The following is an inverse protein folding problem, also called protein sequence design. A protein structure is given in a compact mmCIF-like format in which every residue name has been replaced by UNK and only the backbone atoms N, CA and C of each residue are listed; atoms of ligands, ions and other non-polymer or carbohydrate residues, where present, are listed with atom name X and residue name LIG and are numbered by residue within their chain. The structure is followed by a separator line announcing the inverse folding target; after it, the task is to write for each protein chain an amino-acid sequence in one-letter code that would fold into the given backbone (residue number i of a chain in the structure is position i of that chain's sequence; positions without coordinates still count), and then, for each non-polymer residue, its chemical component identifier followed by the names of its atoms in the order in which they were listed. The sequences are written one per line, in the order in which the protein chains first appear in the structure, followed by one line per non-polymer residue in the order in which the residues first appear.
data_IF_976563991531
#
_entry.id   IF_976563991531
#
_cell.length_a   1.000
_cell.length_b   1.000
_cell.length_c   1.000
_cell.angle_alpha   90.00
_cell.angle_beta   90.00
_cell.angle_gamma   90.00
#
_symmetry.space_group_name_H-M   'P 1'
#
loop_
_entity.id
_entity.type
_entity.pdbx_description
1 polymer ?
#
# COMPACT_ATOMS: atom_id res chain seq x y z
N UNK A 1 2.22 4.92 35.69
CA UNK A 1 1.18 3.88 36.69
C UNK A 1 2.37 3.28 37.76
N UNK A 2 2.68 3.39 38.92
CA UNK A 2 3.95 3.09 40.04
C UNK A 2 2.94 1.32 40.01
N UNK A 3 1.65 1.61 40.61
CA UNK A 3 0.75 0.58 40.95
C UNK A 3 0.16 -0.26 39.79
N UNK A 4 0.19 -1.15 39.24
CA UNK A 4 -0.51 -1.79 38.49
C UNK A 4 -2.05 -2.93 38.99
N UNK A 5 -3.02 -2.39 38.75
CA UNK A 5 -4.04 -2.98 39.66
C UNK A 5 -4.07 -4.55 39.24
N UNK A 6 -4.46 -5.78 40.48
CA UNK A 6 -4.13 -6.77 39.76
C UNK A 6 -5.63 -7.32 38.29
N UNK A 7 -4.79 -8.42 37.60
CA UNK A 7 -5.53 -8.67 36.43
C UNK A 7 -5.89 -10.12 37.20
N UNK A 8 -7.07 -10.07 37.27
CA UNK A 8 -7.91 -11.34 37.69
C UNK A 8 -8.66 -12.23 37.05
N UNK A 9 -8.29 -13.64 36.39
CA UNK A 9 -9.23 -14.06 35.31
C UNK A 9 -10.50 -14.48 35.52
N UNK A 10 -11.12 -13.70 34.25
CA UNK A 10 -12.44 -13.60 34.54
C UNK A 10 -13.28 -14.37 33.58
N UNK A 11 -13.95 -15.34 34.89
CA UNK A 11 -14.30 -16.53 34.54
C UNK A 11 -16.01 -16.62 33.47
N UNK A 12 -15.55 -17.03 32.16
CA UNK A 12 -16.46 -16.67 30.68
C UNK A 12 -16.36 -15.16 30.45
N UNK A 13 -15.56 -14.38 30.91
CA UNK A 13 -15.59 -13.29 30.53
C UNK A 13 -15.97 -11.73 30.62
N UNK A 14 -16.95 -12.38 31.90
CA UNK A 14 -17.87 -11.76 33.28
C UNK A 14 -16.94 -10.83 33.92
N UNK A 15 -17.28 -9.81 33.68
CA UNK A 15 -16.51 -8.60 35.04
C UNK A 15 -16.42 -8.51 36.16
N UNK A 16 -17.76 -9.22 36.52
CA UNK A 16 -18.11 -9.80 37.75
C UNK A 16 -17.99 -11.31 38.33
N UNK A 17 -17.59 -11.90 37.41
CA UNK A 17 -17.06 -13.14 37.77
C UNK A 17 -15.39 -13.38 37.96
N UNK A 18 -14.92 -12.58 38.96
CA UNK A 18 -13.44 -12.80 39.03
C UNK A 18 -12.85 -14.36 39.68
N UNK A 19 -11.80 -14.72 39.08
CA UNK A 19 -10.95 -16.28 39.38
C UNK A 19 -9.75 -15.71 39.27
N UNK A 20 -8.83 -16.37 39.45
CA UNK A 20 -7.53 -16.25 40.59
C UNK A 20 -7.17 -15.36 39.23
N UNK A 21 -5.80 -14.56 40.28
CA UNK A 21 -4.94 -13.20 40.16
C UNK A 21 -3.86 -14.02 38.89
N UNK A 22 -3.81 -13.36 38.00
CA UNK A 22 -2.65 -13.45 37.11
C UNK A 22 -1.33 -13.13 36.89
N UNK A 23 -0.09 -13.59 36.93
CA UNK A 23 0.85 -12.66 36.53
C UNK A 23 0.57 -12.93 34.78
N UNK A 24 1.90 -11.52 34.85
CA UNK A 24 2.06 -11.27 33.41
C UNK A 24 2.96 -12.25 32.77
N UNK A 25 2.60 -12.48 31.76
CA UNK A 25 3.06 -14.12 30.64
C UNK A 25 3.36 -13.91 29.29
N UNK A 26 4.03 -14.00 28.74
CA UNK A 26 3.89 -14.11 27.41
C UNK A 26 3.32 -15.17 26.69
N UNK A 27 2.67 -15.40 25.68
CA UNK A 27 2.32 -16.56 24.84
C UNK A 27 2.99 -17.38 24.68
N UNK A 28 3.08 -18.69 25.48
CA UNK A 28 3.48 -19.47 25.55
C UNK A 28 3.33 -20.36 24.18
N UNK A 29 2.43 -20.54 23.20
CA UNK A 29 3.13 -20.49 21.74
C UNK A 29 4.00 -20.41 21.41
N UNK A 30 4.29 -18.85 21.26
CA UNK A 30 5.69 -18.13 20.91
C UNK A 30 6.72 -17.88 21.94
N UNK A 31 7.04 -18.81 23.27
CA UNK A 31 8.14 -18.94 23.82
C UNK A 31 8.95 -20.30 23.46
N UNK A 32 9.96 -19.42 22.71
CA UNK A 32 11.14 -20.49 22.64
C UNK A 32 12.07 -20.48 23.75
N UNK A 33 12.13 -21.72 24.44
CA UNK A 33 13.13 -22.06 25.35
C UNK A 33 12.30 -21.49 26.59
N UNK A 34 11.06 -20.88 26.49
CA UNK A 34 10.66 -20.51 27.78
C UNK A 34 11.09 -19.11 28.68
N UNK A 35 11.30 -18.04 27.78
CA UNK A 35 11.71 -16.80 28.56
C UNK A 35 11.02 -16.81 29.68
N UNK A 36 11.64 -16.25 30.93
CA UNK A 36 11.34 -15.98 31.74
C UNK A 36 10.71 -14.17 31.47
N UNK A 37 10.16 -13.75 32.18
CA UNK A 37 9.16 -12.26 31.44
C UNK A 37 10.16 -11.37 32.52
N UNK A 38 11.00 -10.96 32.28
CA UNK A 38 11.99 -10.41 33.19
C UNK A 38 11.25 -9.00 32.60
N UNK A 39 10.41 -8.67 34.20
CA UNK A 39 10.09 -7.06 33.88
C UNK A 39 11.42 -6.41 34.47
N UNK A 40 11.86 -5.52 34.05
CA UNK A 40 12.71 -4.00 34.25
C UNK A 40 12.18 -3.48 35.36
N UNK A 41 13.32 -3.24 36.04
CA UNK A 41 13.20 -2.87 37.51
C UNK A 41 12.43 -1.49 37.54
N UNK A 42 11.40 -1.29 38.16
CA UNK A 42 10.60 -0.09 38.34
C UNK A 42 11.83 1.58 38.38
N UNK A 43 11.54 2.11 37.84
CA UNK A 43 12.28 3.36 38.44
C UNK A 43 11.50 4.35 39.18
N UNK A 44 10.39 4.16 39.97
CA UNK A 44 8.84 4.46 40.63
C UNK A 44 8.41 5.48 39.81
N UNK A 45 8.36 5.36 38.45
CA UNK A 45 7.11 5.86 37.16
C UNK A 45 6.63 5.02 36.61
N UNK A 46 6.72 3.57 36.37
CA UNK A 46 6.39 2.66 35.36
C UNK A 46 6.56 1.35 35.90
N UNK A 47 5.97 0.58 35.71
CA UNK A 47 5.69 -1.21 36.29
C UNK A 47 6.81 -1.41 35.58
N UNK A 48 7.20 -1.17 34.13
CA UNK A 48 8.02 -1.80 33.44
C UNK A 48 7.79 -2.94 32.49
N UNK A 49 6.27 -3.12 32.74
CA UNK A 49 6.00 -3.99 32.05
C UNK A 49 5.48 -4.08 30.53
N UNK A 50 5.36 -2.88 30.05
CA UNK A 50 5.49 -2.79 28.36
C UNK A 50 6.75 -2.65 27.94
N UNK A 51 7.77 -2.53 28.19
CA UNK A 51 9.12 -2.43 27.71
C UNK A 51 9.59 -3.79 27.86
N UNK A 52 9.02 -4.77 29.25
CA UNK A 52 9.28 -5.99 29.00
C UNK A 52 8.70 -6.82 27.49
N UNK A 53 7.55 -6.30 27.43
CA UNK A 53 7.16 -6.78 26.01
C UNK A 53 7.52 -6.19 24.77
N UNK A 54 7.69 -4.96 24.82
CA UNK A 54 8.55 -4.34 24.12
C UNK A 54 9.99 -5.57 23.57
N UNK A 55 10.57 -5.35 24.32
CA UNK A 55 12.15 -6.35 24.30
C UNK A 55 11.72 -8.05 23.62
N UNK A 56 10.80 -8.55 24.11
CA UNK A 56 10.32 -9.63 23.61
C UNK A 56 9.49 -9.94 22.27
N UNK A 57 9.14 -8.64 21.84
CA UNK A 57 8.64 -8.80 20.62
C UNK A 57 10.26 -8.72 19.47
N UNK A 58 10.93 -7.47 19.69
CA UNK A 58 11.95 -7.96 19.34
C UNK A 58 13.33 -8.59 19.53
N UNK A 59 12.92 -9.61 20.41
CA UNK A 59 13.96 -10.65 20.60
C UNK A 59 14.18 -11.71 19.38
N UNK A 60 15.49 -11.89 19.37
CA UNK A 60 16.04 -12.75 18.03
C UNK A 60 14.78 -14.69 18.17
N UNK A 61 14.51 -14.76 19.34
CA UNK A 61 14.07 -15.91 20.00
C UNK A 61 12.56 -15.31 19.71
N UNK A 62 11.72 -14.29 19.11
CA UNK A 62 10.45 -14.67 19.58
C UNK A 62 10.23 -14.97 17.71
N UNK A 63 9.55 -16.27 17.72
CA UNK A 63 9.48 -16.88 15.87
C UNK A 63 8.62 -15.91 15.22
N UNK A 64 7.92 -15.26 15.63
CA UNK A 64 6.64 -14.88 15.03
C UNK A 64 6.92 -13.17 14.39
N UNK A 65 7.94 -11.90 15.14
CA UNK A 65 7.01 -10.75 14.98
C UNK A 65 8.03 -10.93 13.12
N UNK A 66 9.62 -11.17 13.56
CA UNK A 66 10.00 -10.79 12.02
C UNK A 66 9.61 -11.96 10.86
N UNK A 67 9.09 -13.10 10.67
CA UNK A 67 8.43 -13.61 9.83
C UNK A 67 7.03 -13.04 9.37
N UNK A 68 6.24 -12.65 10.34
CA UNK A 68 4.98 -11.49 9.99
C UNK A 68 5.67 -10.52 9.46
N UNK A 69 6.25 -9.26 9.80
CA UNK A 69 6.50 -9.00 9.09
C UNK A 69 7.26 -8.67 7.68
N UNK A 70 8.40 -9.59 7.47
CA UNK A 70 8.56 -10.14 5.80
C UNK A 70 7.65 -10.14 5.58
N UNK A 71 6.55 -11.05 5.75
CA UNK A 71 5.39 -11.75 4.83
C UNK A 71 4.54 -10.58 4.42
N UNK A 72 4.03 -9.44 5.19
CA UNK A 72 3.73 -8.68 5.20
C UNK A 72 4.17 -7.64 4.01
N UNK A 73 5.16 -7.32 3.96
CA UNK A 73 6.71 -6.83 3.29
C UNK A 73 6.39 -7.76 1.82
N UNK A 74 6.27 -8.73 1.74
CA UNK A 74 6.46 -9.85 0.77
C UNK A 74 5.18 -9.61 -0.11
N UNK A 75 4.08 -9.97 0.75
CA UNK A 75 2.64 -9.22 0.33
C UNK A 75 2.63 -7.66 -0.89
N UNK A 76 3.33 -6.67 0.25
CA UNK A 76 3.17 -5.63 -0.61
C UNK A 76 3.67 -5.59 -2.07
N UNK A 77 4.92 -6.50 -2.29
CA UNK A 77 5.72 -6.51 -3.34
C UNK A 77 4.59 -7.62 -4.70
N UNK A 78 4.57 -8.96 -3.94
CA UNK A 78 4.12 -9.71 -4.54
C UNK A 78 2.36 -10.04 -5.01
N UNK A 79 1.94 -9.27 -4.45
CA UNK A 79 0.07 -9.02 -4.00
C UNK A 79 -0.10 -10.27 -3.34
N UNK A 80 0.89 -11.27 -2.35
CA UNK A 80 0.45 -12.16 -2.01
C UNK A 80 1.70 -12.47 -0.97
N UNK A 81 1.06 -13.06 0.41
CA UNK A 81 2.33 -13.52 1.07
C UNK A 81 2.71 -14.58 0.88
N UNK A 82 3.90 -15.15 1.46
CA UNK A 82 4.26 -16.33 1.61
C UNK A 82 3.75 -17.20 2.21
N UNK A 83 2.87 -16.35 3.21
CA UNK A 83 1.75 -16.90 4.20
C UNK A 83 0.81 -16.17 4.06
N UNK A 84 -0.25 -16.35 2.82
CA UNK A 84 -1.68 -16.07 2.66
C UNK A 84 -2.18 -15.65 3.47
N UNK A 85 -2.75 -16.31 4.70
CA UNK A 85 -3.01 -15.13 5.56
C UNK A 85 -2.15 -14.34 6.53
N UNK A 86 -1.94 -13.48 5.93
CA UNK A 86 -1.41 -12.35 6.57
C UNK A 86 -1.39 -11.83 8.23
N UNK A 87 -2.94 -11.81 8.58
CA UNK A 87 -2.96 -11.98 9.98
C UNK A 87 -3.31 -13.27 11.12
N UNK A 88 -3.13 -14.37 9.94
CA UNK A 88 -3.13 -15.87 11.07
C UNK A 88 -2.16 -16.47 10.89
N UNK A 89 -0.95 -16.76 11.43
CA UNK A 89 0.31 -17.49 11.43
C UNK A 89 -0.20 -18.77 12.36
N UNK A 90 -0.97 -18.88 13.13
CA UNK A 90 -1.51 -19.89 14.35
C UNK A 90 -2.09 -21.18 13.26
N UNK A 91 -2.75 -22.15 13.97
CA UNK A 91 -2.98 -23.29 13.45
C UNK A 91 -3.98 -23.76 12.12
N UNK A 92 -4.71 -22.51 12.37
CA UNK A 92 -5.96 -22.16 11.47
C UNK A 92 -5.62 -21.56 9.82
N UNK A 93 -4.35 -21.02 10.25
CA UNK A 93 -3.78 -20.09 9.25
C UNK A 93 -3.02 -20.95 7.96
N UNK A 94 -2.71 -20.28 6.62
CA UNK A 94 -2.63 -21.39 5.89
C UNK A 94 -0.96 -21.87 5.73
N UNK A 95 -0.44 -22.30 5.57
CA UNK A 95 1.03 -22.80 5.38
C UNK A 95 1.73 -22.03 4.16
N UNK A 96 2.69 -21.77 4.67
CA UNK A 96 3.59 -21.00 4.05
C UNK A 96 4.27 -21.78 2.87
N UNK A 97 3.96 -21.05 1.21
CA UNK A 97 4.36 -21.69 0.29
C UNK A 97 6.07 -22.03 0.06
N UNK A 98 6.88 -20.98 0.65
CA UNK A 98 8.06 -21.18 0.44
C UNK A 98 8.84 -21.08 2.24
N UNK A 99 8.73 -22.46 3.22
CA UNK A 99 9.15 -21.87 4.12
C UNK A 99 10.32 -21.56 4.54
N UNK A 100 11.26 -21.82 3.74
CA UNK A 100 12.90 -22.09 4.25
C UNK A 100 13.19 -20.62 3.42
N UNK A 101 12.62 -19.71 2.21
CA UNK A 101 12.48 -18.62 2.38
C UNK A 101 11.68 -17.33 3.44
N UNK A 102 10.74 -17.99 3.64
CA UNK A 102 10.63 -17.07 5.13
C UNK A 102 11.63 -17.16 6.10
N UNK A 103 11.69 -18.14 6.70
CA UNK A 103 13.00 -18.30 7.84
C UNK A 103 14.28 -17.12 7.33
N UNK A 104 14.41 -17.66 6.13
CA UNK A 104 16.26 -16.86 5.47
C UNK A 104 15.62 -15.37 5.73
N UNK A 105 14.65 -15.08 5.38
CA UNK A 105 14.02 -13.63 5.07
C UNK A 105 14.19 -13.04 6.61
N UNK A 106 13.46 -13.85 7.28
CA UNK A 106 12.97 -13.24 8.87
C UNK A 106 14.63 -13.28 9.63
N UNK A 107 15.63 -13.60 9.36
CA UNK A 107 16.47 -14.17 9.67
C UNK A 107 17.74 -12.89 9.42
N UNK A 108 17.72 -12.46 8.20
CA UNK A 108 18.69 -11.66 7.40
C UNK A 108 18.14 -10.06 7.90
N UNK A 109 16.71 -9.87 7.82
CA UNK A 109 15.92 -8.38 8.15
C UNK A 109 16.21 -8.32 9.97
N UNK A 110 16.57 -8.94 11.06
CA UNK A 110 17.16 -9.10 12.36
C UNK A 110 18.83 -8.60 12.35
N UNK A 111 19.33 -9.54 11.19
CA UNK A 111 20.55 -9.38 11.08
C UNK A 111 21.02 -8.05 10.54
N UNK A 112 20.49 -7.50 9.85
CA UNK A 112 20.38 -5.81 8.96
C UNK A 112 20.10 -5.07 10.29
N UNK A 113 19.76 -5.81 11.74
CA UNK A 113 19.11 -4.51 12.36
C UNK A 113 17.90 -4.12 12.04
N UNK A 114 17.41 -5.11 11.81
CA UNK A 114 15.50 -4.55 11.60
C UNK A 114 15.54 -3.72 10.42
N UNK A 115 16.28 -3.50 9.58
CA UNK A 115 15.95 -2.39 8.36
C UNK A 115 15.03 -3.11 7.51
N UNK A 116 13.85 -2.32 7.27
CA UNK A 116 13.05 -2.53 6.47
C UNK A 116 13.47 -1.75 4.98
N UNK A 117 14.86 -0.97 4.78
CA UNK A 117 15.17 -0.55 3.60
C UNK A 117 15.56 -1.70 2.85
N UNK A 118 16.44 -2.36 3.93
CA UNK A 118 17.40 -3.59 3.38
C UNK A 118 16.82 -4.50 3.22
N UNK A 119 15.43 -4.70 3.79
CA UNK A 119 14.63 -5.72 3.20
C UNK A 119 13.76 -5.33 2.23
N UNK A 120 13.59 -4.17 1.56
CA UNK A 120 12.53 -4.02 0.61
C UNK A 120 13.86 -4.00 -0.76
N UNK A 121 15.14 -4.11 -0.56
CA UNK A 121 16.52 -4.18 -1.19
C UNK A 121 16.29 -5.24 -1.76
N UNK A 122 16.99 -5.93 -0.44
CA UNK A 122 16.64 -7.99 -0.58
C UNK A 122 16.07 -8.28 -1.75
N UNK A 123 14.48 -8.29 -1.74
CA UNK A 123 12.88 -8.34 -2.32
C UNK A 123 13.57 -7.90 -3.91
N UNK A 124 13.58 -6.65 -4.20
CA UNK A 124 13.51 -6.12 -5.51
C UNK A 124 14.97 -5.88 -6.14
N UNK A 125 15.65 -6.48 -5.84
CA UNK A 125 16.80 -7.24 -6.67
C UNK A 125 17.29 -8.11 -6.81
N UNK A 126 15.93 -8.92 -6.36
CA UNK A 126 15.94 -10.47 -6.40
C UNK A 126 15.44 -10.69 -7.60
N UNK A 127 15.71 -11.91 -8.53
CA UNK A 127 15.22 -12.40 -10.27
C UNK A 127 13.81 -12.89 -9.93
N UNK A 128 13.19 -12.91 -8.63
CA UNK A 128 11.82 -13.28 -8.72
C UNK A 128 11.43 -11.77 -8.94
N UNK A 129 11.46 -10.91 -8.22
CA UNK A 129 11.05 -9.70 -8.03
C UNK A 129 11.11 -9.15 -10.04
N UNK A 130 12.40 -9.45 -10.65
CA UNK A 130 12.55 -9.20 -12.03
C UNK A 130 11.89 -10.12 -13.11
N UNK A 131 11.02 -10.65 -13.11
CA UNK A 131 10.31 -11.58 -13.92
C UNK A 131 9.28 -11.18 -14.80
N UNK A 132 9.34 -11.42 -15.81
CA UNK A 132 8.14 -10.63 -16.62
C UNK A 132 7.02 -11.48 -16.54
N UNK A 133 6.04 -10.48 -16.17
CA UNK A 133 4.34 -10.81 -16.24
C UNK A 133 3.74 -11.04 -16.99
N UNK A 134 4.28 -10.68 -18.21
CA UNK A 134 3.48 -11.61 -19.68
C UNK A 134 4.26 -12.87 -19.99
N UNK A 135 4.93 -13.72 -18.89
CA UNK A 135 5.57 -15.19 -19.76
C UNK A 135 4.28 -16.21 -19.56
N UNK A 136 4.12 -16.73 -20.45
CA UNK A 136 3.36 -17.93 -21.03
C UNK A 136 3.79 -19.40 -20.63
N UNK A 137 3.78 -20.26 -20.18
CA UNK A 137 3.78 -21.65 -20.18
C UNK A 137 3.24 -22.49 -19.86
N UNK A 138 2.42 -23.22 -20.79
CA UNK A 138 1.63 -23.98 -20.30
C UNK A 138 1.79 -25.47 -19.32
N UNK A 139 3.27 -25.73 -18.86
CA UNK A 139 3.60 -26.96 -17.83
C UNK A 139 3.12 -26.16 -16.59
N UNK A 140 4.08 -25.15 -16.51
CA UNK A 140 3.98 -24.14 -15.53
C UNK A 140 2.41 -23.86 -15.32
N UNK A 141 1.58 -23.45 -15.99
CA UNK A 141 0.15 -22.90 -15.97
C UNK A 141 -0.60 -24.08 -15.32
N UNK A 142 -0.51 -24.95 -15.97
CA UNK A 142 -1.02 -26.58 -15.41
C UNK A 142 -0.51 -27.08 -14.26
N UNK A 143 0.60 -26.85 -13.68
CA UNK A 143 0.97 -27.38 -12.62
C UNK A 143 0.66 -26.05 -11.56
N UNK A 144 0.62 -24.92 -11.87
CA UNK A 144 -0.04 -24.21 -10.77
C UNK A 144 -0.53 -22.54 -11.18
N UNK A 145 -1.44 -22.85 -11.45
CA UNK A 145 -2.60 -21.89 -12.39
C UNK A 145 -2.41 -20.60 -11.44
N UNK A 146 -2.79 -20.84 -10.33
CA UNK A 146 -3.04 -19.52 -9.04
C UNK A 146 -1.72 -18.90 -9.19
N UNK A 147 -0.12 -19.47 -10.19
CA UNK A 147 0.99 -18.95 -9.62
C UNK A 147 1.15 -18.55 -8.16
N UNK A 148 1.00 -19.94 -7.75
CA UNK A 148 1.59 -19.47 -5.74
C UNK A 148 3.16 -19.63 -5.77
N UNK A 149 3.84 -20.50 -6.84
CA UNK A 149 5.37 -20.71 -6.92
C UNK A 149 5.67 -19.71 -7.22
N UNK A 150 5.17 -18.83 -7.82
CA UNK A 150 6.07 -17.60 -8.51
C UNK A 150 6.49 -17.62 -9.73
N UNK A 151 6.20 -18.59 -10.23
CA UNK A 151 6.51 -18.95 -11.96
C UNK A 151 6.85 -17.42 -12.99
N UNK A 152 5.82 -16.61 -12.61
CA UNK A 152 5.64 -15.45 -13.67
C UNK A 152 5.59 -14.16 -12.17
N UNK A 153 5.78 -13.13 -12.70
CA UNK A 153 5.17 -11.65 -11.60
C UNK A 153 3.83 -11.67 -12.29
N UNK A 154 3.39 -11.53 -10.98
CA UNK A 154 1.85 -11.20 -10.61
C UNK A 154 1.26 -9.89 -10.61
N UNK A 155 0.64 -9.22 -12.09
CA UNK A 155 0.16 -8.06 -11.90
C UNK A 155 -0.75 -7.74 -10.82
N UNK A 156 -0.38 -6.34 -10.55
CA UNK A 156 -1.15 -5.78 -9.08
C UNK A 156 -1.55 -4.38 -9.50
N UNK A 157 -2.80 -4.02 -9.05
CA UNK A 157 -3.23 -2.38 -9.33
C UNK A 157 -2.77 -1.61 -8.65
N UNK A 158 -2.12 -0.50 -8.70
CA UNK A 158 -2.10 0.59 -7.98
C UNK A 158 -3.10 0.94 -6.46
N UNK A 159 -2.75 0.86 -4.94
CA UNK A 159 -3.63 1.20 -4.32
C UNK A 159 -4.18 2.73 -4.72
N UNK A 160 -5.29 2.76 -4.05
CA UNK A 160 -5.74 4.49 -4.30
C UNK A 160 -4.90 5.53 -4.19
N UNK A 161 -4.21 5.75 -3.50
CA UNK A 161 -3.18 6.67 -2.94
C UNK A 161 -2.27 6.70 -3.73
N UNK A 162 -1.71 5.47 -4.23
CA UNK A 162 -0.52 5.38 -4.94
C UNK A 162 -0.78 5.70 -6.83
N UNK A 163 -2.35 5.76 -6.92
CA UNK A 163 -3.07 6.07 -8.42
C UNK A 163 -2.87 7.79 -7.98
N UNK A 164 -3.51 7.82 -6.99
CA UNK A 164 -3.12 9.47 -7.29
C UNK A 164 -1.91 10.22 -7.38
N UNK A 165 -1.00 9.67 -6.10
CA UNK A 165 0.07 10.09 -6.38
C UNK A 165 1.06 9.73 -7.61
N UNK A 166 0.67 8.57 -8.10
CA UNK A 166 1.35 8.33 -9.70
C UNK A 166 1.19 9.52 -10.90
N UNK A 167 -0.61 9.97 -10.85
CA UNK A 167 -0.71 10.67 -11.85
C UNK A 167 0.10 12.19 -11.43
N UNK A 168 -0.18 12.69 -10.42
CA UNK A 168 0.62 14.04 -10.25
C UNK A 168 2.09 14.34 -10.33
N UNK A 169 2.95 12.43 -9.87
CA UNK A 169 4.21 12.54 -10.23
C UNK A 169 4.76 12.65 -11.58
N UNK A 170 3.46 12.13 -12.81
CA UNK A 170 3.75 11.74 -13.96
C UNK A 170 3.62 13.23 -14.76
N UNK A 171 2.56 13.80 -14.27
CA UNK A 171 2.31 15.61 -14.38
C UNK A 171 3.55 16.69 -14.10
N UNK A 172 4.25 15.76 -13.03
CA UNK A 172 5.02 16.70 -12.64
C UNK A 172 5.04 17.70 -11.56
N UNK A 173 3.46 17.26 -11.31
CA UNK A 173 2.72 18.69 -10.19
C UNK A 173 2.84 18.01 -8.24
N UNK A 174 3.64 17.16 -8.58
CA UNK A 174 3.50 15.99 -7.19
C UNK A 174 4.77 17.23 -6.08
N UNK A 175 4.15 17.42 -4.73
CA UNK A 175 4.78 18.57 -3.43
C UNK A 175 5.31 16.95 -2.92
N UNK A 176 6.51 16.68 -2.65
CA UNK A 176 6.93 16.28 -1.68
C UNK A 176 7.74 15.87 -0.56
N UNK A 177 7.00 17.62 -0.53
CA UNK A 177 7.62 18.20 1.04
C UNK A 177 6.92 16.65 2.30
N UNK A 178 8.37 17.05 3.11
CA UNK A 178 7.55 16.00 4.81
C UNK A 178 6.98 16.86 5.77
N UNK A 179 6.37 16.37 5.95
CA UNK A 179 5.78 16.94 7.60
C UNK A 179 4.68 18.20 7.10
N UNK A 180 4.46 18.77 8.09
CA UNK A 180 3.42 19.83 7.90
C UNK A 180 1.71 19.32 8.38
N UNK A 181 0.83 20.25 7.97
CA UNK A 181 -0.78 20.14 7.94
C UNK A 181 -1.50 18.92 6.84
N UNK A 182 -2.01 18.31 7.60
CA UNK A 182 -3.13 17.56 6.23
C UNK A 182 -3.77 18.68 5.25
N UNK A 183 -4.04 17.82 3.88
CA UNK A 183 -4.67 18.67 2.57
C UNK A 183 -5.93 18.25 2.85
N UNK A 184 -7.02 18.92 2.28
CA UNK A 184 -8.28 18.63 2.15
C UNK A 184 -8.84 19.07 0.28
N UNK A 185 -8.62 17.69 0.21
CA UNK A 185 -8.94 17.81 -1.41
C UNK A 185 -10.11 18.28 -1.81
N UNK A 186 -10.42 18.59 -2.71
CA UNK A 186 -12.06 19.41 -3.92
C UNK A 186 -13.01 17.57 -3.26
N UNK A 187 -14.02 18.05 -2.73
CA UNK A 187 -15.19 16.85 -2.71
C UNK A 187 -16.23 17.89 -3.36
N UNK A 188 -17.42 17.46 -3.83
CA UNK A 188 -18.29 18.10 -4.74
C UNK A 188 -19.28 18.58 -3.18
N UNK A 189 -20.16 19.58 -3.45
CA UNK A 189 -20.86 19.93 -2.60
C UNK A 189 -21.98 18.78 -2.07
N UNK A 190 -22.68 18.50 -3.09
CA UNK A 190 -23.40 17.45 -3.27
C UNK A 190 -23.26 16.23 -2.04
N UNK A 191 -21.82 15.73 -2.14
CA UNK A 191 -21.17 14.78 -1.33
C UNK A 191 -21.29 15.32 0.31
N UNK A 192 -21.00 16.22 0.20
CA UNK A 192 -20.92 16.72 1.79
C UNK A 192 -22.11 17.06 2.48
N UNK A 193 -23.48 17.81 1.48
CA UNK A 193 -24.27 17.50 2.39
C UNK A 193 -24.88 16.65 2.74
N UNK A 194 -24.42 15.53 1.81
CA UNK A 194 -25.09 13.95 2.58
C UNK A 194 -24.63 13.50 3.73
N UNK A 195 -23.82 14.34 4.04
CA UNK A 195 -22.43 13.80 5.18
C UNK A 195 -22.69 14.25 6.86
N UNK A 196 -23.25 13.47 7.72
CA UNK A 196 -23.19 13.64 8.85
C UNK A 196 -22.16 14.63 9.73
N UNK A 197 -21.85 15.73 9.56
CA UNK A 197 -21.33 16.62 9.77
C UNK A 197 -20.45 16.90 11.62
N UNK A 198 -19.94 16.37 11.47
CA UNK A 198 -19.44 16.39 13.33
C UNK A 198 -17.73 16.89 12.61
N UNK A 199 -17.85 18.56 12.62
CA UNK A 199 -16.73 18.79 12.26
C UNK A 199 -16.64 18.87 10.73
N UNK A 200 -15.68 19.79 9.95
CA UNK A 200 -15.45 20.93 9.12
C UNK A 200 -14.50 19.94 8.04
N UNK A 201 -14.91 19.47 6.84
CA UNK A 201 -13.95 19.29 5.41
C UNK A 201 -13.59 20.77 5.18
N UNK A 202 -12.24 21.34 5.05
CA UNK A 202 -11.89 22.46 4.52
C UNK A 202 -11.97 22.32 2.87
N UNK A 203 -12.16 21.44 2.09
CA UNK A 203 -13.06 21.84 1.03
C UNK A 203 -11.99 22.59 -0.24
N UNK A 204 -10.81 22.45 -0.34
CA UNK A 204 -9.21 23.50 -0.28
C UNK A 204 -10.02 23.12 -2.47
N UNK A 205 -9.58 24.20 -2.99
CA UNK A 205 -9.74 23.56 -4.56
C UNK A 205 -8.62 23.08 -4.99
N UNK A 206 -8.82 22.32 -6.19
CA UNK A 206 -8.09 21.65 -6.96
C UNK A 206 -6.71 22.72 -7.43
N UNK A 207 -5.61 22.37 -6.90
CA UNK A 207 -4.29 23.33 -7.10
C UNK A 207 -2.98 22.31 -6.66
N UNK A 208 -2.02 23.44 -6.54
CA UNK A 208 -0.44 22.92 -6.05
C UNK A 208 -0.67 22.70 -4.63
N UNK A 209 -1.73 23.56 -3.65
CA UNK A 209 -1.58 23.66 -1.99
C UNK A 209 -2.36 22.13 -1.94
N UNK A 210 -2.94 21.31 -2.46
CA UNK A 210 -3.97 20.21 -2.40
C UNK A 210 -2.71 19.05 -3.29
N UNK A 211 -1.88 19.43 -4.11
CA UNK A 211 -0.82 18.03 -4.74
C UNK A 211 -0.15 17.36 -4.01
N UNK A 212 -0.28 17.71 -2.76
CA UNK A 212 0.93 16.58 -1.80
C UNK A 212 0.83 15.38 -1.77
N UNK A 213 1.68 14.28 -1.60
CA UNK A 213 1.68 12.69 -1.56
C UNK A 213 -0.07 12.57 -0.69
N UNK A 214 -0.96 11.81 -1.01
CA UNK A 214 -2.08 11.18 -0.48
C UNK A 214 -1.83 10.66 1.01
N UNK A 215 -0.95 10.25 1.62
CA UNK A 215 -0.51 10.01 2.88
C UNK A 215 -0.70 11.09 3.68
N UNK A 216 -0.81 12.95 3.21
CA UNK A 216 -1.02 13.33 3.82
C UNK A 216 -2.80 13.89 3.62
N UNK A 217 -3.42 13.57 2.38
CA UNK A 217 -4.83 13.52 3.20
C UNK A 217 -5.85 13.52 4.08
N UNK A 218 -6.54 14.31 4.56
CA UNK A 218 -7.18 14.14 6.07
C UNK A 218 -7.80 12.86 5.97
N UNK A 219 -7.70 12.32 6.66
CA UNK A 219 -8.71 11.01 6.77
C UNK A 219 -9.66 11.03 8.30
N UNK A 220 -11.03 11.17 7.70
CA UNK A 220 -12.32 10.89 8.53
C UNK A 220 -13.08 9.66 8.62
N UNK A 221 -13.49 9.28 9.74
CA UNK A 221 -14.06 7.63 9.97
C UNK A 221 -15.38 8.50 9.11
N UNK A 222 -16.30 9.38 8.83
CA UNK A 222 -17.64 9.36 8.72
C UNK A 222 -17.84 10.18 7.68
N UNK A 223 -16.77 10.84 6.67
CA UNK A 223 -16.49 11.26 5.15
C UNK A 223 -15.31 10.43 4.72
N UNK A 224 -15.44 9.80 3.81
CA UNK A 224 -14.27 9.60 3.05
C UNK A 224 -13.71 10.33 1.96
N UNK A 225 -12.62 10.16 1.02
CA UNK A 225 -12.21 11.13 0.16
C UNK A 225 -13.05 10.06 -0.96
N UNK A 226 -13.84 10.57 -1.72
CA UNK A 226 -14.46 10.14 -2.78
C UNK A 226 -13.54 9.10 -4.05
N UNK A 227 -12.66 9.82 -4.37
CA UNK A 227 -11.21 9.35 -5.12
C UNK A 227 -11.28 8.04 -4.70
N UNK A 228 -10.25 8.27 -3.65
CA UNK A 228 -9.85 6.95 -2.86
C UNK A 228 -10.80 5.51 -2.56
N UNK A 229 -12.49 5.88 -2.13
CA UNK A 229 -13.61 5.04 -1.96
C UNK A 229 -13.83 4.08 -3.38
N UNK A 230 -13.65 5.13 -4.46
CA UNK A 230 -13.89 4.98 -5.98
C UNK A 230 -12.68 3.58 -6.33
N UNK A 231 -11.52 3.95 -5.60
CA UNK A 231 -9.88 2.52 -5.66
C UNK A 231 -10.15 2.05 -4.63
N UNK A 232 -11.35 1.50 -4.09
CA UNK A 232 -11.33 0.55 -2.64
C UNK A 232 -10.37 0.87 -1.49
N UNK A 233 -10.35 2.00 -1.15
CA UNK A 233 -9.97 2.27 0.19
C UNK A 233 -10.76 1.54 1.01
N UNK A 234 -9.79 1.16 2.35
CA UNK A 234 -10.32 0.40 3.33
C UNK A 234 -11.03 1.08 4.22
N UNK A 235 -12.46 0.29 4.74
CA UNK A 235 -13.01 1.47 6.06
C UNK A 235 -12.42 1.77 7.20
N UNK A 236 -12.21 2.97 7.46
CA UNK A 236 -11.46 2.98 8.61
C UNK A 236 -12.05 2.52 9.77
N UNK A 237 -12.91 1.83 9.62
CA UNK A 237 -13.61 1.90 10.99
C UNK A 237 -13.67 0.58 11.44
N UNK A 238 -12.67 -0.31 10.55
CA UNK A 238 -12.21 -1.98 10.76
C UNK A 238 -10.65 -1.74 10.68
N UNK A 239 -10.66 -3.17 11.18
CA UNK A 239 -9.09 -3.79 11.03
C UNK A 239 -9.08 -4.27 9.40
N UNK A 240 -8.22 -4.31 8.84
CA UNK A 240 -8.55 -5.39 7.65
C UNK A 240 -6.40 -5.96 7.38
N UNK A 241 -6.68 -6.67 7.17
CA UNK A 241 -5.36 -7.84 6.50
C UNK A 241 -4.89 -7.49 5.07
N UNK A 242 -5.72 -8.02 4.09
CA UNK A 242 -5.92 -7.40 2.97
C UNK A 242 -6.55 -6.37 2.34
N UNK A 243 -6.21 -5.15 1.62
CA UNK A 243 -7.31 -4.38 0.67
C UNK A 243 -8.05 -5.47 -0.20
N UNK A 244 -9.13 -5.28 -0.57
CA UNK A 244 -9.94 -5.69 -1.46
C UNK A 244 -9.48 -4.61 -2.81
N UNK A 245 -9.41 -5.47 -4.12
CA UNK A 245 -9.31 -5.18 -5.39
C UNK A 245 -10.46 -5.47 -6.27
N UNK A 246 -10.89 -4.56 -6.68
CA UNK A 246 -12.29 -4.47 -7.55
C UNK A 246 -12.08 -3.63 -9.03
N UNK A 247 -12.54 -4.21 -9.89
CA UNK A 247 -12.54 -3.77 -11.03
C UNK A 247 -14.27 -3.14 -11.42
N UNK A 248 -14.69 -2.28 -11.78
CA UNK A 248 -15.95 -1.72 -11.79
C UNK A 248 -15.73 -0.08 -12.63
N UNK A 249 -17.42 -0.27 -13.27
CA UNK A 249 -17.57 0.76 -14.78
C UNK A 249 -17.42 2.66 -13.54
N UNK A 250 -17.44 2.24 -12.41
CA UNK A 250 -17.14 3.59 -11.49
C UNK A 250 -16.03 3.76 -11.47
N UNK A 251 -14.94 2.77 -11.43
CA UNK A 251 -13.54 3.66 -11.41
C UNK A 251 -12.83 4.29 -13.07
N UNK A 252 -13.15 3.42 -13.93
CA UNK A 252 -12.83 3.93 -15.39
C UNK A 252 -13.52 5.56 -15.49
N UNK A 253 -14.86 5.75 -15.14
CA UNK A 253 -15.73 6.92 -15.35
C UNK A 253 -15.32 7.60 -14.41
N UNK A 254 -14.63 7.73 -13.49
CA UNK A 254 -13.57 8.95 -12.32
C UNK A 254 -12.35 9.52 -13.08
N UNK A 255 -11.73 8.00 -14.04
CA UNK A 255 -10.28 8.29 -14.76
C UNK A 255 -10.74 9.37 -15.76
N UNK A 256 -12.16 8.84 -16.75
CA UNK A 256 -12.12 9.82 -17.68
C UNK A 256 -12.76 11.35 -17.30
N UNK A 257 -13.74 11.36 -16.13
CA UNK A 257 -14.70 12.42 -16.04
C UNK A 257 -14.01 13.16 -14.81
N UNK A 258 -13.28 12.68 -13.66
CA UNK A 258 -12.98 13.77 -12.59
C UNK A 258 -12.15 14.74 -13.02
N UNK A 259 -12.34 16.24 -12.33
CA UNK A 259 -11.49 17.15 -13.07
C UNK A 259 -9.95 17.42 -12.60
N UNK A 260 -9.75 16.94 -10.98
CA UNK A 260 -8.65 16.31 -11.30
C UNK A 260 -7.43 15.60 -12.26
N UNK A 261 -8.27 14.78 -12.42
CA UNK A 261 -7.57 13.84 -13.67
C UNK A 261 -7.12 14.48 -14.95
N UNK A 262 -8.23 15.55 -15.77
CA UNK A 262 -8.29 16.34 -16.15
C UNK A 262 -7.74 17.50 -16.00
N UNK A 263 -7.40 17.78 -14.92
CA UNK A 263 -6.17 19.25 -14.95
C UNK A 263 -4.79 18.71 -14.83
N UNK A 264 -4.68 17.52 -14.29
CA UNK A 264 -3.13 16.97 -14.08
C UNK A 264 -2.39 16.26 -15.49
N UNK A 265 -4.16 16.17 -16.69
CA UNK A 265 -3.29 15.81 -17.75
C UNK A 265 -2.86 16.87 -18.63
N UNK A 266 -3.90 18.13 -18.57
CA UNK A 266 -3.55 19.41 -18.67
C UNK A 266 -2.12 19.89 -18.39
N UNK A 267 -1.83 19.38 -17.40
CA UNK A 267 -0.37 19.91 -16.66
C UNK A 267 0.96 19.32 -17.48
N UNK A 268 0.46 17.72 -17.50
CA UNK A 268 1.32 16.92 -18.20
C UNK A 268 1.73 17.48 -19.44
N UNK A 269 0.72 18.05 -20.26
CA UNK A 269 0.82 17.93 -21.62
C UNK A 269 1.33 19.39 -22.00
N UNK A 270 1.38 20.27 -21.03
CA UNK A 270 2.42 21.48 -20.68
C UNK A 270 3.73 21.34 -20.22
N UNK A 271 3.88 20.44 -19.68
CA UNK A 271 5.09 19.65 -19.21
C UNK A 271 5.75 19.28 -20.30
N UNK A 272 5.09 18.79 -21.63
CA UNK A 272 6.10 17.64 -22.75
C UNK A 272 5.70 18.69 -23.62
N UNK A 273 5.04 19.44 -23.79
CA UNK A 273 5.22 20.58 -24.73
C UNK A 273 6.14 21.54 -24.30
N UNK A 274 6.90 22.27 -23.09
CA UNK A 274 8.12 22.58 -22.88
C UNK A 274 8.88 22.36 -23.50
N UNK A 275 9.34 20.94 -23.22
CA UNK A 275 10.22 20.08 -23.29
C UNK A 275 10.63 19.83 -24.51
N UNK A 276 9.85 19.82 -25.15
CA UNK A 276 9.32 18.99 -26.98
C UNK A 276 8.91 19.99 -27.65
N UNK A 277 9.05 21.38 -28.10
CA UNK A 277 8.04 21.77 -28.79
C UNK A 277 8.15 21.54 -29.93
N UNK A 278 6.93 21.83 -30.60
CA UNK A 278 6.57 21.44 -32.29
C UNK A 278 7.09 20.08 -32.81
N UNK A 279 7.49 19.19 -32.18
CA UNK A 279 7.72 17.77 -33.16
C UNK A 279 7.03 16.82 -32.10
N UNK A 280 5.61 16.55 -33.04
CA UNK A 280 4.66 15.65 -32.16
C UNK A 280 5.22 14.01 -32.20
N UNK A 281 6.31 13.49 -32.79
CA UNK A 281 6.41 12.44 -32.71
C UNK A 281 7.44 12.32 -31.28
N UNK A 282 8.09 13.09 -31.38
CA UNK A 282 8.84 13.21 -29.83
C UNK A 282 8.09 13.08 -28.81
N UNK A 283 6.79 14.16 -28.61
CA UNK A 283 5.90 14.53 -27.99
C UNK A 283 5.73 12.97 -27.52
N UNK A 284 4.41 12.37 -28.41
CA UNK A 284 4.69 10.72 -28.07
C UNK A 284 5.38 10.17 -27.67
N UNK A 285 6.38 10.05 -28.17
CA UNK A 285 7.47 8.99 -27.19
C UNK A 285 7.71 9.21 -26.02
N UNK A 286 7.78 11.00 -25.34
CA UNK A 286 8.05 11.63 -23.77
C UNK A 286 7.20 11.16 -23.17
N UNK A 287 5.61 11.14 -23.76
CA UNK A 287 4.09 11.03 -23.05
C UNK A 287 4.09 9.26 -22.72
N UNK A 288 4.55 8.59 -23.44
CA UNK A 288 4.97 6.67 -23.02
C UNK A 288 5.86 6.47 -22.15
N UNK A 289 6.94 7.75 -22.52
CA UNK A 289 8.16 7.03 -21.67
C UNK A 289 8.23 8.06 -19.96
N UNK A 290 7.41 9.02 -20.24
CA UNK A 290 7.13 9.49 -18.63
C UNK A 290 6.46 9.03 -17.96
N UNK A 291 5.00 8.50 -18.49
CA UNK A 291 3.87 7.25 -17.96
C UNK A 291 4.35 5.96 -17.98
N UNK A 292 5.03 5.26 -18.80
CA UNK A 292 5.08 3.80 -18.78
C UNK A 292 6.28 3.49 -18.91
N UNK A 293 7.16 4.20 -18.74
CA UNK A 293 8.36 4.18 -18.49
C UNK A 293 9.16 3.06 -19.58
N UNK A 294 8.67 3.08 -20.92
CA UNK A 294 9.10 2.37 -22.25
C UNK A 294 8.81 3.66 -23.15
N UNK A 295 9.69 3.48 -24.88
CA UNK A 295 8.90 4.22 -25.86
C UNK A 295 7.40 3.31 -26.10
N UNK A 296 7.06 4.11 -27.42
CA UNK A 296 5.50 3.54 -27.63
C UNK A 296 5.98 2.28 -28.77
N UNK A 297 4.73 1.50 -28.71
CA UNK A 297 5.08 1.01 -30.01
C UNK A 297 4.68 1.38 -31.90
N UNK A 298 5.09 0.34 -32.34
CA UNK A 298 4.36 1.48 -33.79
C UNK A 298 3.04 1.94 -33.98
N UNK A 299 2.32 0.93 -33.44
CA UNK A 299 1.04 1.14 -33.71
C UNK A 299 0.74 2.26 -32.75
N UNK A 300 1.15 2.32 -31.15
CA UNK A 300 0.81 3.46 -30.24
C UNK A 300 1.45 4.52 -30.67
N UNK A 301 2.75 4.68 -31.55
CA UNK A 301 3.35 5.96 -31.83
C UNK A 301 2.20 6.49 -33.29
N UNK A 302 1.68 5.55 -34.09
CA UNK A 302 1.19 6.05 -35.15
C UNK A 302 -0.35 6.55 -34.45
N UNK A 303 -1.35 5.38 -33.76
CA UNK A 303 -2.80 6.61 -33.02
C UNK A 303 -2.17 7.45 -32.37
N UNK A 304 -1.06 7.50 -31.47
CA UNK A 304 -0.90 8.66 -30.94
C UNK A 304 -0.55 10.28 -31.25
N UNK A 305 -0.11 10.04 -32.78
CA UNK A 305 0.25 11.04 -33.68
C UNK A 305 -1.46 11.58 -33.78
N UNK A 306 -2.15 10.77 -34.60
CA UNK A 306 -3.16 10.78 -35.10
C UNK A 306 -4.22 11.45 -34.46
N UNK A 307 -4.12 10.90 -32.75
CA UNK A 307 -4.96 11.55 -31.56
C UNK A 307 -3.94 13.01 -31.01
N UNK A 308 -2.91 13.52 -31.44
CA UNK A 308 -2.95 15.02 -31.28
C UNK A 308 -3.05 15.88 -32.38
N UNK A 309 -2.56 14.99 -33.79
CA UNK A 309 -3.23 15.94 -35.07
C UNK A 309 -5.01 16.33 -35.26
N UNK A 310 -5.29 15.65 -34.72
CA UNK A 310 -7.10 15.76 -34.51
C UNK A 310 -7.66 15.85 -33.27
N UNK A 311 -6.95 16.07 -32.53
CA UNK A 311 -7.83 16.31 -30.97
C UNK A 311 -6.12 17.89 -30.40
N UNK A 312 -5.93 16.96 -29.18
CA UNK A 312 -4.96 17.73 -28.51
C UNK A 312 -3.90 16.67 -27.81
N UNK A 313 -2.65 17.34 -27.60
CA UNK A 313 -1.71 16.60 -26.80
C UNK A 313 -2.45 16.55 -25.08
N UNK A 314 -3.53 17.05 -24.86
CA UNK A 314 -4.41 16.91 -23.47
C UNK A 314 -4.91 15.12 -23.79
N UNK A 315 -5.33 15.07 -24.78
CA UNK A 315 -6.25 14.26 -24.70
C UNK A 315 -5.44 13.11 -24.81
N UNK A 316 -4.30 13.18 -25.55
CA UNK A 316 -2.72 11.63 -25.22
C UNK A 316 -2.43 11.48 -23.75
N UNK A 317 -2.43 12.47 -23.09
CA UNK A 317 -1.86 12.55 -21.70
C UNK A 317 -3.43 11.66 -20.68
N UNK A 318 -4.54 12.15 -21.35
CA UNK A 318 -5.82 11.73 -20.33
C UNK A 318 -5.62 10.27 -20.85
N UNK A 319 -5.41 9.89 -22.02
CA UNK A 319 -5.50 8.45 -22.52
C UNK A 319 -4.82 7.95 -22.07
N UNK A 320 -3.77 8.27 -21.86
CA UNK A 320 -2.37 7.04 -21.20
C UNK A 320 -2.96 6.79 -19.72
N UNK A 321 -3.13 8.34 -18.97
CA UNK A 321 -3.94 7.52 -17.73
C UNK A 321 -5.19 6.86 -17.67
N UNK A 322 -5.34 6.53 -18.52
CA UNK A 322 -6.80 5.40 -18.92
C UNK A 322 -5.90 4.00 -18.82
N UNK A 323 -4.78 4.08 -19.26
CA UNK A 323 -4.16 2.55 -19.79
C UNK A 323 -4.27 1.82 -18.51
N UNK A 324 -4.47 0.67 -18.73
CA UNK A 324 -4.28 -0.97 -17.46
C UNK A 324 -3.03 -0.74 -17.58
N UNK A 325 -2.09 -0.24 -18.14
CA UNK A 325 -0.52 -0.28 -18.06
C UNK A 325 -0.35 0.50 -17.15
N UNK A 326 -0.73 2.05 -16.85
CA UNK A 326 -0.92 3.03 -16.15
C UNK A 326 -0.91 2.65 -14.48
N UNK A 327 -2.26 1.92 -14.94
CA UNK A 327 -2.81 1.42 -13.38
C UNK A 327 -2.24 0.42 -12.58
N UNK A 328 -1.73 -0.10 -13.39
CA UNK A 328 -0.83 -1.78 -12.59
C UNK A 328 0.57 -1.90 -12.85
N UNK A 329 1.29 -2.63 -11.59
CA UNK A 329 2.70 -3.01 -11.56
C UNK A 329 2.55 -4.16 -12.50
N UNK A 330 3.34 -4.13 -13.40
CA UNK A 330 3.38 -5.56 -13.82
C UNK A 330 5.01 -5.83 -14.06
#
# INVERSE_FOLDING_TARGET
DNEVPPAPFLIRGDPFSEGPELEPDFLTVAKYGNPLVEIPRSNGRTSGRRLALARWLTSEDNPLTARVWVNRVWHHHFGRGIVSSLDNFGVVGERPTHPKLLDWLAVEFMESGWSTKELHRTIMTSEAYKMASAYENDENSLADLENHLLWKYRPQRLEAEAIRDVIMATSGGIDLSVGGKPIFPYIPQEILDTAVLFGRWDNEADGPDVWRRSLYVYRRRTLSFPFFETFDLPDQNQTINIRNTSTVAPQALTLMNNPFILNQAELFSDTIEEKVPYDIDQQVAMVYQTALTRPPTQEEAEVGRQLVELGSLDDLTHVVFNLSEFLYRR
#
